data_IF_744002370444
#
_entry.id   IF_744002370444
#
_cell.length_a   1.000
_cell.length_b   1.000
_cell.length_c   1.000
_cell.angle_alpha   90.00
_cell.angle_beta   90.00
_cell.angle_gamma   90.00
#
_symmetry.space_group_name_H-M   'P 1'
#
loop_
_entity.id
_entity.type
_entity.pdbx_description
1 polymer ?
#
# COMPACT_ATOMS: atom_id res chain seq x y z
N UNK A 1 -13.56 28.57 -6.55
CA UNK A 1 -12.99 29.49 -7.57
C UNK A 1 -11.51 29.40 -8.47
N UNK A 2 -10.12 29.70 -7.28
CA UNK A 2 -9.05 29.29 -7.81
C UNK A 2 -8.60 27.90 -8.12
N UNK A 3 -9.15 26.71 -7.95
CA UNK A 3 -9.08 25.77 -7.89
C UNK A 3 -9.25 25.09 -9.24
N UNK A 4 -9.79 25.40 -9.64
CA UNK A 4 -10.91 25.14 -11.24
C UNK A 4 -9.82 25.89 -12.32
N UNK A 5 -9.37 27.08 -11.85
CA UNK A 5 -8.43 28.04 -13.15
C UNK A 5 -7.58 27.33 -13.06
N UNK A 6 -7.06 27.31 -11.93
CA UNK A 6 -5.81 26.10 -11.76
C UNK A 6 -4.95 25.19 -12.47
N UNK A 7 -6.35 24.16 -12.36
CA UNK A 7 -6.76 23.20 -12.89
C UNK A 7 -6.44 23.18 -14.77
N UNK A 8 -7.22 24.25 -15.26
CA UNK A 8 -7.10 24.03 -17.03
C UNK A 8 -6.48 24.95 -17.23
N UNK A 9 -5.51 25.61 -16.25
CA UNK A 9 -3.95 26.45 -16.61
C UNK A 9 -2.93 25.36 -16.78
N UNK A 10 -3.04 24.04 -16.08
CA UNK A 10 -2.00 23.78 -15.93
C UNK A 10 -2.28 22.47 -17.38
N UNK A 11 -3.34 22.27 -17.40
CA UNK A 11 -4.03 21.22 -18.78
C UNK A 11 -3.35 21.87 -20.12
N UNK A 12 -3.90 23.27 -20.28
CA UNK A 12 -3.45 23.63 -21.63
C UNK A 12 -1.46 24.39 -21.47
N UNK A 13 -1.14 24.17 -20.66
CA UNK A 13 0.47 24.31 -20.63
C UNK A 13 0.90 22.86 -20.52
N UNK A 14 0.21 22.09 -20.35
CA UNK A 14 0.61 20.45 -21.20
C UNK A 14 0.39 20.20 -22.11
N UNK A 15 -0.57 20.43 -22.16
CA UNK A 15 -1.16 20.52 -24.00
C UNK A 15 0.18 21.15 -24.48
N UNK A 16 0.28 21.97 -24.45
CA UNK A 16 1.09 22.84 -25.29
C UNK A 16 2.85 22.26 -25.36
N UNK A 17 3.26 21.04 -24.71
CA UNK A 17 4.19 20.10 -24.24
C UNK A 17 5.27 21.63 -23.31
N UNK A 18 4.66 22.38 -22.73
CA UNK A 18 5.74 22.49 -21.62
C UNK A 18 6.33 21.84 -20.68
N UNK A 19 6.08 20.89 -20.19
CA UNK A 19 6.66 19.59 -19.48
C UNK A 19 8.12 19.42 -20.12
N UNK A 20 7.74 19.05 -21.90
CA UNK A 20 8.86 18.73 -22.74
C UNK A 20 10.23 19.99 -22.41
N UNK A 21 9.46 21.03 -22.97
CA UNK A 21 10.64 22.30 -22.87
C UNK A 21 11.64 22.26 -21.57
N UNK A 22 10.63 21.94 -20.36
CA UNK A 22 11.34 21.75 -19.30
C UNK A 22 11.86 20.77 -18.61
N UNK A 23 12.18 19.91 -19.51
CA UNK A 23 12.66 18.44 -19.26
C UNK A 23 12.28 17.27 -18.48
N UNK A 24 10.98 17.48 -18.38
CA UNK A 24 10.28 16.39 -17.43
C UNK A 24 9.70 15.11 -18.29
N UNK A 25 9.62 14.08 -18.05
CA UNK A 25 8.97 12.77 -18.44
C UNK A 25 7.52 12.76 -19.00
N UNK A 26 7.47 13.81 -17.98
CA UNK A 26 5.28 13.87 -18.00
C UNK A 26 5.32 15.05 -17.14
N UNK A 27 3.85 15.03 -17.58
CA UNK A 27 3.02 16.31 -17.34
C UNK A 27 2.71 16.37 -15.79
N UNK A 28 2.51 15.05 -15.32
CA UNK A 28 2.46 14.95 -13.83
C UNK A 28 3.92 15.53 -12.90
N UNK A 29 5.07 14.81 -13.29
CA UNK A 29 5.94 14.75 -13.29
C UNK A 29 6.61 16.66 -13.01
N UNK A 30 6.20 17.53 -14.33
CA UNK A 30 6.52 18.78 -14.11
C UNK A 30 5.32 19.79 -13.15
N UNK A 31 3.96 19.21 -13.21
CA UNK A 31 3.44 19.77 -12.52
C UNK A 31 3.99 19.44 -10.64
N UNK A 32 4.40 18.68 -10.44
CA UNK A 32 4.84 17.98 -8.97
C UNK A 32 5.53 19.24 -8.65
N UNK A 33 7.08 19.08 -9.83
CA UNK A 33 8.15 20.32 -9.23
C UNK A 33 7.93 21.45 -9.61
N UNK A 34 6.92 22.27 -10.54
CA UNK A 34 6.73 23.31 -10.87
C UNK A 34 5.52 23.74 -9.71
N UNK A 35 5.17 23.23 -9.04
CA UNK A 35 3.95 23.27 -8.41
C UNK A 35 3.98 22.85 -6.90
N UNK A 36 5.07 22.61 -6.30
CA UNK A 36 5.56 21.80 -4.87
C UNK A 36 4.28 20.60 -4.91
N UNK A 37 3.65 19.83 -5.54
CA UNK A 37 2.72 19.30 -5.14
C UNK A 37 2.93 17.74 -5.24
N UNK A 38 2.16 16.76 -4.82
CA UNK A 38 1.83 14.98 -4.26
C UNK A 38 1.93 14.92 -5.64
N UNK A 39 2.22 13.32 -6.31
CA UNK A 39 1.58 12.84 -7.17
C UNK A 39 0.70 13.09 -7.89
N UNK A 40 -0.31 12.53 -6.58
CA UNK A 40 -1.82 12.15 -6.53
C UNK A 40 -2.52 13.81 -7.03
N UNK A 41 -1.61 14.88 -6.09
CA UNK A 41 -2.43 16.07 -6.38
C UNK A 41 -2.26 16.74 -7.96
N UNK A 42 -1.08 16.75 -8.13
CA UNK A 42 -0.80 16.38 -10.14
C UNK A 42 -1.48 15.85 -10.96
N UNK A 43 -1.36 14.65 -10.57
CA UNK A 43 -2.76 13.62 -11.46
C UNK A 43 -3.88 14.48 -11.32
N UNK A 44 -4.60 14.47 -10.27
CA UNK A 44 -6.61 15.23 -10.29
C UNK A 44 -6.07 16.33 -10.99
N UNK A 45 -4.84 17.15 -11.13
CA UNK A 45 -5.51 18.59 -11.26
C UNK A 45 -5.19 18.43 -13.02
N UNK A 46 -4.65 17.47 -13.71
CA UNK A 46 -4.48 17.18 -14.79
C UNK A 46 -5.92 16.76 -15.32
N UNK A 47 -6.44 15.44 -14.77
CA UNK A 47 -7.22 14.91 -14.81
C UNK A 47 -9.03 16.41 -15.16
N UNK A 48 -9.11 16.95 -13.68
CA UNK A 48 -9.57 18.16 -13.83
C UNK A 48 -10.10 18.77 -14.34
N UNK A 49 -8.43 19.32 -15.00
CA UNK A 49 -8.29 20.57 -15.95
C UNK A 49 -8.78 19.72 -17.10
N UNK A 50 -8.49 18.42 -17.80
CA UNK A 50 -9.05 18.01 -19.08
C UNK A 50 -10.65 18.03 -18.95
N UNK A 51 -11.29 17.63 -17.72
CA UNK A 51 -12.69 16.98 -18.06
C UNK A 51 -12.97 18.60 -17.73
N UNK A 52 -13.18 19.45 -17.28
CA UNK A 52 -14.23 20.79 -17.15
C UNK A 52 -14.26 21.43 -18.11
N UNK A 53 -13.61 20.90 -19.43
CA UNK A 53 -14.40 21.18 -20.68
C UNK A 53 -15.83 20.22 -21.10
N UNK A 54 -15.59 18.70 -20.48
CA UNK A 54 -16.67 18.26 -20.70
C UNK A 54 -17.84 18.55 -20.18
N UNK A 55 -17.41 19.26 -19.43
CA UNK A 55 -18.11 19.04 -17.99
C UNK A 55 -18.74 20.66 -17.43
N UNK A 56 -19.38 21.14 -18.20
CA UNK A 56 -19.63 22.52 -17.95
C UNK A 56 -20.40 23.12 -16.62
N UNK A 57 -21.65 22.46 -16.88
CA UNK A 57 -22.29 22.49 -14.96
C UNK A 57 -21.17 22.75 -14.01
N UNK A 58 -20.45 21.36 -14.17
CA UNK A 58 -19.45 21.37 -12.68
C UNK A 58 -18.85 22.12 -12.67
N UNK A 59 -18.05 22.64 -13.97
CA UNK A 59 -17.01 23.52 -13.75
C UNK A 59 -17.74 25.06 -13.04
N UNK A 60 -18.72 25.24 -13.77
CA UNK A 60 -19.56 26.67 -13.07
C UNK A 60 -20.07 26.38 -11.78
N UNK A 61 -20.60 25.35 -11.05
CA UNK A 61 -20.46 25.48 -9.52
C UNK A 61 -19.29 25.00 -9.04
N UNK A 62 -18.06 24.36 -9.56
CA UNK A 62 -16.87 24.79 -8.96
C UNK A 62 -16.15 26.37 -8.29
N UNK A 63 -16.71 26.93 -10.15
CA UNK A 63 -16.22 28.31 -10.14
C UNK A 63 -16.71 29.42 -8.98
N UNK A 64 -18.47 28.95 -8.72
CA UNK A 64 -19.01 29.36 -7.77
C UNK A 64 -18.78 28.96 -6.48
N UNK A 65 -18.61 27.85 -6.40
CA UNK A 65 -17.99 27.90 -4.91
C UNK A 65 -19.04 26.87 -3.94
N UNK A 66 -20.25 26.07 -5.31
CA UNK A 66 -21.54 25.74 -4.55
C UNK A 66 -20.89 24.68 -4.48
N UNK A 67 -20.14 23.83 -5.32
CA UNK A 67 -19.28 22.46 -4.70
C UNK A 67 -17.47 22.82 -4.82
N UNK A 68 -17.00 21.74 -3.50
CA UNK A 68 -15.76 21.42 -3.18
C UNK A 68 -15.00 21.20 -4.57
N UNK A 69 -13.55 20.95 -4.67
CA UNK A 69 -12.64 21.01 -5.37
C UNK A 69 -12.58 18.86 -5.77
N UNK A 70 -12.51 18.65 -4.07
CA UNK A 70 -12.85 17.17 -3.76
C UNK A 70 -13.83 16.68 -4.64
N UNK A 71 -14.96 16.82 -4.38
CA UNK A 71 -16.16 16.42 -5.23
C UNK A 71 -16.21 16.84 -6.60
N UNK A 72 -15.81 17.90 -7.04
CA UNK A 72 -15.55 18.17 -8.96
C UNK A 72 -14.23 17.43 -9.08
N UNK A 73 -13.28 16.94 -8.16
CA UNK A 73 -12.66 16.09 -8.83
C UNK A 73 -12.70 14.61 -9.05
N UNK A 74 -14.14 14.24 -8.16
CA UNK A 74 -15.14 12.49 -8.30
C UNK A 74 -15.58 12.84 -10.11
N UNK A 75 -16.38 13.74 -9.68
CA UNK A 75 -16.94 13.70 -11.30
C UNK A 75 -16.06 14.06 -12.48
N UNK A 76 -15.36 14.48 -12.28
CA UNK A 76 -14.31 14.50 -13.79
C UNK A 76 -13.73 13.15 -13.63
N UNK A 77 -12.89 12.55 -12.62
CA UNK A 77 -12.58 11.23 -13.07
C UNK A 77 -13.52 10.41 -13.03
N UNK A 78 -14.52 10.33 -12.90
CA UNK A 78 -15.82 9.41 -12.96
C UNK A 78 -15.99 9.56 -15.53
N UNK A 79 -16.11 10.67 -15.47
CA UNK A 79 -16.38 11.06 -16.87
C UNK A 79 -14.56 10.65 -17.91
N UNK A 80 -13.65 11.11 -17.36
CA UNK A 80 -12.47 10.03 -17.44
C UNK A 80 -12.44 8.90 -17.97
N UNK A 81 -13.06 8.06 -16.83
CA UNK A 81 -13.08 6.42 -16.82
C UNK A 81 -14.09 6.42 -17.22
N UNK A 82 -15.04 6.78 -17.78
CA UNK A 82 -16.27 6.32 -18.60
C UNK A 82 -16.40 6.70 -19.75
N UNK A 83 -15.34 7.84 -20.52
CA UNK A 83 -14.82 7.95 -21.63
C UNK A 83 -16.12 8.54 -22.53
N UNK A 84 -16.14 7.95 -23.78
CA UNK A 84 -17.36 8.01 -24.14
C UNK A 84 -18.70 7.48 -23.98
N UNK A 85 -18.76 6.36 -23.14
CA UNK A 85 -20.03 6.08 -22.02
C UNK A 85 -20.19 6.93 -21.26
N UNK A 86 -19.38 7.82 -20.84
CA UNK A 86 -20.08 8.93 -19.61
C UNK A 86 -20.75 10.09 -20.50
N UNK A 87 -20.99 9.80 -21.86
CA UNK A 87 -21.46 11.42 -22.23
C UNK A 87 -23.25 11.36 -21.72
N UNK A 88 -23.70 10.86 -21.60
CA UNK A 88 -24.96 11.24 -21.14
C UNK A 88 -25.07 11.12 -19.53
N UNK A 89 -23.75 11.52 -18.54
CA UNK A 89 -23.69 11.66 -17.02
C UNK A 89 -24.66 12.55 -17.00
N UNK A 90 -25.35 12.71 -15.88
CA UNK A 90 -26.21 13.40 -15.55
C UNK A 90 -25.81 14.30 -14.75
N UNK A 91 -25.15 15.69 -14.82
CA UNK A 91 -24.32 16.69 -14.02
C UNK A 91 -24.84 17.48 -13.31
N UNK A 92 -26.23 17.32 -13.29
CA UNK A 92 -27.43 17.97 -12.45
C UNK A 92 -27.37 17.06 -11.29
N UNK A 93 -27.49 15.95 -11.35
CA UNK A 93 -27.55 14.83 -10.23
C UNK A 93 -26.33 14.54 -9.81
N UNK A 94 -25.32 14.66 -10.70
CA UNK A 94 -23.65 14.22 -9.68
C UNK A 94 -23.36 16.05 -8.85
N UNK A 95 -24.18 16.42 -9.32
CA UNK A 95 -24.17 18.32 -8.26
C UNK A 95 -24.81 18.22 -7.38
N UNK A 96 -25.69 17.69 -7.32
CA UNK A 96 -26.49 17.12 -6.43
C UNK A 96 -26.14 16.17 -5.52
N UNK A 97 -25.54 15.09 -5.44
CA UNK A 97 -24.95 13.94 -5.26
C UNK A 97 -23.71 14.61 -4.07
N UNK A 98 -22.97 15.70 -5.06
CA UNK A 98 -21.52 16.33 -4.20
C UNK A 98 -22.38 17.53 -3.33
N UNK A 99 -23.42 17.79 -3.00
CA UNK A 99 -24.05 18.46 -2.12
C UNK A 99 -24.63 17.96 -0.82
N UNK A 100 -25.28 16.77 -1.08
CA UNK A 100 -25.53 16.20 0.05
C UNK A 100 -24.46 14.56 0.77
N UNK A 101 -23.74 14.16 -0.25
CA UNK A 101 -22.75 13.32 0.39
C UNK A 101 -21.46 13.44 0.53
N UNK A 102 -21.07 12.73 1.22
CA UNK A 102 -19.63 12.96 1.79
C UNK A 102 -19.23 12.35 1.09
N UNK A 103 -17.40 13.07 0.80
CA UNK A 103 -16.28 12.55 -0.38
C UNK A 103 -16.93 11.12 -0.51
N UNK A 104 -16.85 10.47 0.94
CA UNK A 104 -16.31 8.74 1.14
C UNK A 104 -17.78 8.28 0.07
N UNK A 105 -18.75 8.58 0.26
CA UNK A 105 -19.48 8.27 -0.15
C UNK A 105 -20.07 8.79 -1.65
N UNK A 106 -19.22 9.44 -2.14
CA UNK A 106 -19.37 9.89 -3.53
C UNK A 106 -18.79 9.00 -4.42
N UNK A 107 -17.44 9.23 -3.59
CA UNK A 107 -16.40 8.26 -4.66
C UNK A 107 -16.92 6.57 -4.32
N UNK A 108 -17.49 6.44 -3.59
CA UNK A 108 -18.53 4.62 -3.31
C UNK A 108 -19.65 4.63 -4.36
N UNK A 109 -20.28 5.53 -4.87
CA UNK A 109 -21.01 6.20 -5.40
C UNK A 109 -20.31 6.11 -7.45
N UNK A 110 -19.54 6.70 -7.16
CA UNK A 110 -18.36 6.78 -8.82
C UNK A 110 -18.19 5.60 -8.77
N UNK A 111 -17.77 4.55 -8.01
CA UNK A 111 -17.28 3.11 -8.32
C UNK A 111 -18.17 2.33 -8.54
N UNK A 112 -19.43 2.38 -7.87
CA UNK A 112 -20.98 1.48 -8.35
C UNK A 112 -21.71 2.13 -9.67
N UNK A 113 -21.23 3.23 -9.98
CA UNK A 113 -21.88 4.00 -11.28
C UNK A 113 -21.08 3.46 -12.51
N UNK A 114 -19.51 3.25 -12.34
CA UNK A 114 -19.15 3.01 -13.18
C UNK A 114 -19.22 1.55 -13.55
N UNK A 115 -19.18 0.69 -12.41
CA UNK A 115 -19.66 -0.94 -12.58
C UNK A 115 -20.84 -1.16 -13.21
N UNK A 116 -21.84 -0.28 -12.74
CA UNK A 116 -23.36 -0.66 -14.20
C UNK A 116 -23.04 0.21 -15.35
N UNK A 117 -22.30 1.71 -15.81
CA UNK A 117 -22.24 1.84 -17.09
C UNK A 117 -21.22 0.84 -17.81
N UNK A 118 -20.13 0.72 -17.02
CA UNK A 118 -19.10 -0.03 -17.81
C UNK A 118 -18.63 -0.84 -17.14
N UNK A 119 -19.14 -2.24 -17.11
CA UNK A 119 -18.96 -3.77 -16.43
C UNK A 119 -17.23 -4.31 -16.86
N UNK A 120 -17.27 -4.01 -18.40
CA UNK A 120 -16.28 -4.74 -19.32
C UNK A 120 -15.23 -3.78 -18.92
N UNK A 121 -15.05 -2.19 -18.93
CA UNK A 121 -13.82 -1.45 -18.33
C UNK A 121 -13.53 -1.66 -17.01
N UNK A 122 -14.67 -1.96 -16.15
CA UNK A 122 -14.24 -2.19 -15.03
C UNK A 122 -13.60 -3.40 -14.56
N UNK A 123 -14.09 -4.53 -15.32
CA UNK A 123 -13.14 -6.20 -15.37
C UNK A 123 -12.35 -6.12 -15.54
N UNK A 124 -11.66 -4.88 -17.13
CA UNK A 124 -10.22 -4.95 -17.54
C UNK A 124 -10.02 -4.54 -16.99
N UNK A 125 -9.85 -3.08 -16.12
CA UNK A 125 -9.26 -2.32 -15.30
C UNK A 125 -8.96 -3.48 -13.65
N UNK A 126 -9.64 -4.34 -13.47
CA UNK A 126 -9.54 -5.63 -12.83
C UNK A 126 -8.32 -6.13 -12.44
N UNK A 127 -8.78 -7.23 -14.33
CA UNK A 127 -7.46 -7.53 -14.64
C UNK A 127 -6.03 -7.16 -14.69
N UNK A 128 -6.23 -5.74 -15.12
CA UNK A 128 -4.82 -4.83 -15.30
C UNK A 128 -4.26 -5.08 -13.65
N UNK A 129 -5.44 -4.48 -13.04
CA UNK A 129 -4.50 -4.04 -11.01
C UNK A 129 -4.25 -5.47 -10.85
N UNK A 130 -4.84 -6.67 -11.11
CA UNK A 130 -4.33 -8.17 -10.98
C UNK A 130 -2.96 -8.27 -11.44
N UNK A 131 -3.00 -8.00 -12.46
CA UNK A 131 -1.74 -8.32 -13.00
C UNK A 131 -0.43 -7.54 -12.51
N UNK A 132 -0.80 -6.23 -11.97
CA UNK A 132 0.25 -5.20 -11.57
C UNK A 132 0.90 -6.26 -10.14
N UNK A 133 -0.09 -6.81 -9.27
CA UNK A 133 -0.37 -7.15 -7.83
C UNK A 133 1.52 -7.49 -7.84
N UNK A 134 2.08 -7.18 -6.32
CA UNK A 134 3.31 -8.14 -6.21
C UNK A 134 3.69 -7.69 -4.96
N UNK A 135 4.48 -9.29 -4.08
CA UNK A 135 5.10 -8.70 -3.05
C UNK A 135 6.58 -8.81 -2.78
N UNK A 136 7.13 -7.88 -2.83
CA UNK A 136 8.70 -7.54 -2.82
C UNK A 136 9.04 -7.68 -1.03
N UNK A 137 9.80 -8.52 -0.83
CA UNK A 137 10.74 -8.47 0.55
C UNK A 137 12.55 -8.96 0.32
N UNK A 138 13.13 -7.80 0.60
CA UNK A 138 14.31 -7.25 0.95
C UNK A 138 14.63 -7.12 2.15
N UNK A 139 16.21 -7.50 2.43
CA UNK A 139 16.96 -7.53 3.49
C UNK A 139 17.60 -5.92 3.29
N UNK A 140 17.96 -5.58 4.32
CA UNK A 140 18.73 -3.76 4.18
C UNK A 140 19.28 -3.57 5.54
N UNK A 141 20.39 -3.58 6.55
CA UNK A 141 20.55 -3.45 7.59
C UNK A 141 20.24 -4.28 8.64
N UNK A 142 20.52 -5.42 8.31
CA UNK A 142 19.82 -6.49 9.25
C UNK A 142 18.20 -6.51 9.70
N UNK A 143 17.49 -5.54 8.96
CA UNK A 143 16.18 -5.52 8.76
C UNK A 143 15.22 -5.87 7.94
N UNK A 144 14.36 -6.57 7.70
CA UNK A 144 13.23 -6.79 6.97
C UNK A 144 12.52 -5.69 5.98
N UNK A 145 12.59 -5.09 4.82
CA UNK A 145 11.57 -4.35 4.33
C UNK A 145 10.51 -5.30 2.89
N UNK A 146 9.25 -4.87 3.51
CA UNK A 146 8.06 -5.27 3.11
C UNK A 146 7.79 -4.22 1.81
N UNK A 147 7.68 -4.27 0.59
CA UNK A 147 6.80 -3.67 -0.11
C UNK A 147 5.61 -4.51 -0.75
N UNK A 148 4.46 -3.81 -1.39
CA UNK A 148 3.65 -4.72 -2.23
C UNK A 148 2.47 -3.93 -2.45
N UNK A 149 1.79 -4.45 -3.13
CA UNK A 149 0.37 -4.07 -4.30
C UNK A 149 -0.86 -5.54 -4.12
N UNK A 150 -1.67 -5.04 -3.74
CA UNK A 150 -2.47 -6.38 -3.40
C UNK A 150 -4.04 -5.61 -4.21
N UNK A 151 -4.44 -6.90 -4.38
CA UNK A 151 -6.43 -6.39 -5.10
C UNK A 151 -6.76 -6.42 -3.82
N UNK A 152 -7.88 -5.41 -4.36
CA UNK A 152 -9.27 -5.43 -2.98
C UNK A 152 -9.38 -6.42 -2.37
N UNK A 153 -9.39 -7.67 -2.77
CA UNK A 153 -9.98 -8.87 -2.13
C UNK A 153 -8.45 -9.59 -1.06
N UNK A 154 -7.71 -9.39 -1.57
CA UNK A 154 -6.55 -9.80 -0.37
C UNK A 154 -5.85 -8.66 0.31
N UNK A 155 -6.04 -7.52 -0.52
CA UNK A 155 -5.37 -6.73 1.16
C UNK A 155 -6.39 -6.13 1.71
N UNK A 156 -7.95 -6.35 1.59
CA UNK A 156 -8.74 -6.50 2.83
C UNK A 156 -9.04 -7.21 3.80
N UNK A 157 -8.52 -8.80 2.78
CA UNK A 157 -8.09 -9.86 3.86
C UNK A 157 -6.99 -9.58 5.22
N UNK A 158 -6.02 -9.16 4.50
CA UNK A 158 -4.34 -8.50 4.75
C UNK A 158 -5.00 -7.63 6.21
N UNK A 159 -5.54 -6.83 5.51
CA UNK A 159 -5.66 -5.26 6.79
C UNK A 159 -7.07 -6.14 7.75
N UNK A 160 -7.84 -6.86 7.49
CA UNK A 160 -8.43 -7.55 8.43
C UNK A 160 -8.36 -8.17 9.32
N UNK A 161 -6.98 -9.31 8.87
CA UNK A 161 -6.24 -10.07 9.88
C UNK A 161 -5.48 -9.24 10.46
N UNK A 162 -4.51 -8.46 10.07
CA UNK A 162 -3.52 -7.54 11.19
C UNK A 162 -4.22 -6.82 11.93
N UNK A 163 -5.21 -5.82 11.24
CA UNK A 163 -6.30 -4.77 12.46
C UNK A 163 -7.03 -6.04 13.44
N UNK A 164 -7.41 -7.16 13.58
CA UNK A 164 -7.76 -7.85 14.36
C UNK A 164 -6.26 -8.39 15.48
N UNK A 165 -5.53 -8.40 15.00
CA UNK A 165 -4.23 -9.00 15.81
C UNK A 165 -3.46 -7.53 16.41
N UNK A 166 -3.36 -6.30 15.70
CA UNK A 166 -2.64 -5.19 15.94
C UNK A 166 -3.64 -4.22 17.59
N UNK A 167 -4.48 -4.50 18.05
CA UNK A 167 -5.12 -4.38 19.13
C UNK A 167 -4.32 -3.70 19.85
N UNK A 168 -4.49 -2.88 20.95
CA UNK A 168 -3.44 -2.60 22.19
C UNK A 168 -3.71 -3.00 23.54
N UNK A 169 -2.88 -3.72 23.73
CA UNK A 169 -2.78 -4.58 25.25
C UNK A 169 -2.82 -3.68 26.27
N UNK A 170 -4.08 -3.13 26.53
CA UNK A 170 -4.36 -2.23 27.60
C UNK A 170 -3.37 -1.07 28.02
N UNK A 171 -3.54 0.05 28.86
CA UNK A 171 -3.23 1.06 29.27
C UNK A 171 -1.74 0.94 29.13
N UNK A 172 -0.90 -0.28 29.47
CA UNK A 172 0.39 0.09 29.09
C UNK A 172 1.07 -0.36 28.18
N UNK A 173 0.49 -0.61 27.26
CA UNK A 173 0.97 -0.71 25.93
C UNK A 173 1.53 0.71 25.22
N UNK A 174 3.18 0.49 25.16
CA UNK A 174 3.49 1.45 24.59
C UNK A 174 3.65 1.43 23.09
N UNK A 175 3.37 0.02 22.76
CA UNK A 175 4.22 0.37 21.39
C UNK A 175 3.46 1.03 19.88
N UNK A 176 4.12 1.93 19.39
CA UNK A 176 3.14 2.92 18.15
C UNK A 176 2.09 1.72 17.40
N UNK A 177 1.03 2.03 16.67
CA UNK A 177 0.13 1.30 15.81
C UNK A 177 0.88 0.88 14.49
N UNK A 178 1.76 0.95 14.59
CA UNK A 178 2.55 0.51 13.11
C UNK A 178 3.85 -0.36 13.79
N UNK A 179 3.94 -0.38 15.37
CA UNK A 179 4.76 -1.82 15.68
C UNK A 179 3.57 -3.18 15.78
N UNK A 180 2.20 -2.73 16.61
CA UNK A 180 1.56 -3.37 16.59
C UNK A 180 0.88 -4.05 15.17
N UNK A 181 0.74 -3.66 14.04
CA UNK A 181 0.53 -4.15 13.09
C UNK A 181 1.99 -4.98 12.26
N UNK A 182 3.13 -4.56 12.74
CA UNK A 182 4.31 -5.49 12.22
C UNK A 182 4.34 -6.81 13.12
N UNK A 183 4.26 -6.60 14.36
CA UNK A 183 3.92 -8.00 15.56
C UNK A 183 2.72 -8.85 15.00
N UNK A 184 1.71 -8.32 14.83
CA UNK A 184 0.41 -8.69 13.89
C UNK A 184 0.70 -9.94 12.42
N UNK A 185 1.34 -8.89 11.65
CA UNK A 185 1.83 -9.55 10.81
C UNK A 185 2.50 -11.30 10.68
N UNK A 186 3.90 -10.33 11.88
CA UNK A 186 4.58 -11.50 12.50
C UNK A 186 4.07 -12.96 12.98
N UNK A 187 3.27 -12.19 14.09
CA UNK A 187 2.06 -13.75 14.39
C UNK A 187 1.29 -14.21 13.58
N UNK A 188 0.77 -13.89 12.47
CA UNK A 188 -0.32 -14.61 11.39
C UNK A 188 1.00 -15.58 10.68
N UNK A 189 2.39 -14.91 10.73
CA UNK A 189 3.11 -15.90 9.45
C UNK A 189 3.66 -17.07 10.71
N UNK A 190 3.76 -17.19 11.88
CA UNK A 190 3.81 -17.69 12.61
C UNK A 190 2.90 -19.02 12.86
N UNK A 191 1.59 -18.54 13.09
CA UNK A 191 0.60 -19.23 12.86
C UNK A 191 0.38 -19.98 11.74
N UNK A 192 0.41 -19.52 10.33
CA UNK A 192 0.45 -20.29 9.39
C UNK A 192 1.62 -21.60 8.99
N UNK A 193 2.46 -20.73 9.76
CA UNK A 193 3.92 -21.80 9.73
C UNK A 193 3.60 -23.35 10.54
N UNK A 194 3.09 -23.00 11.50
CA UNK A 194 2.70 -23.88 13.13
C UNK A 194 1.28 -25.23 12.69
N UNK A 195 0.40 -24.39 12.02
CA UNK A 195 -1.02 -24.78 11.22
C UNK A 195 0.23 -25.74 10.47
N UNK A 196 0.98 -25.73 9.88
CA UNK A 196 1.76 -26.90 8.57
C UNK A 196 0.62 -27.64 7.45
N UNK A 197 0.16 -26.33 7.52
CA UNK A 197 -0.80 -26.34 5.94
C UNK A 197 -0.22 -25.71 4.92
N UNK A 198 0.90 -25.06 5.16
CA UNK A 198 1.97 -24.52 4.23
C UNK A 198 2.52 -25.52 3.14
N UNK A 199 2.74 -25.20 1.89
CA UNK A 199 3.52 -26.22 1.06
C UNK A 199 4.94 -26.57 1.43
N UNK A 200 5.38 -27.76 1.61
CA UNK A 200 6.64 -28.06 1.94
C UNK A 200 7.87 -27.46 0.47
N UNK A 201 8.54 -27.14 1.32
CA UNK A 201 10.17 -27.01 -0.01
C UNK A 201 11.02 -27.49 0.86
N UNK A 202 11.69 -28.32 -0.42
CA UNK A 202 12.84 -29.73 -0.51
C UNK A 202 12.19 -30.31 0.51
N UNK A 203 11.00 -30.94 0.64
CA UNK A 203 10.32 -31.92 1.58
C UNK A 203 10.17 -31.83 3.09
N UNK A 204 10.66 -30.22 3.45
CA UNK A 204 10.95 -29.35 4.63
C UNK A 204 9.17 -28.64 4.71
N UNK A 205 8.69 -28.60 5.79
CA UNK A 205 8.26 -27.08 6.38
C UNK A 205 8.43 -26.05 6.02
N UNK A 206 8.15 -24.82 5.57
CA UNK A 206 9.15 -23.72 5.77
C UNK A 206 9.28 -23.44 7.50
N UNK A 207 10.39 -23.29 7.69
CA UNK A 207 11.01 -22.86 9.11
C UNK A 207 12.08 -21.99 9.32
N UNK A 208 12.49 -21.55 10.40
CA UNK A 208 13.45 -20.59 10.24
C UNK A 208 14.71 -21.84 11.34
N UNK A 209 16.13 -21.70 11.18
CA UNK A 209 17.00 -22.09 11.76
C UNK A 209 17.76 -20.84 12.97
N UNK A 210 17.67 -21.21 14.22
CA UNK A 210 18.96 -19.99 15.29
C UNK A 210 19.32 -20.79 15.45
N UNK A 211 21.09 -20.61 15.52
CA UNK A 211 22.25 -21.82 16.04
C UNK A 211 22.15 -20.61 17.48
N UNK A 212 22.31 -21.02 18.54
CA UNK A 212 22.53 -20.38 19.55
C UNK A 212 23.68 -21.24 20.49
N UNK A 213 24.39 -21.15 21.52
CA UNK A 213 24.99 -21.47 22.69
C UNK A 213 24.19 -21.57 23.93
N UNK A 214 24.50 -22.65 24.53
CA UNK A 214 23.41 -22.92 26.00
C UNK A 214 23.59 -21.25 26.63
N UNK A 215 24.52 -20.90 26.98
CA UNK A 215 24.83 -19.80 27.74
C UNK A 215 23.83 -18.22 26.61
N UNK A 216 24.38 -18.33 25.71
CA UNK A 216 23.69 -17.17 24.75
C UNK A 216 21.78 -17.56 24.71
N UNK A 217 21.55 -18.97 25.22
CA UNK A 217 19.94 -19.44 25.33
C UNK A 217 19.63 -18.57 27.02
N UNK A 218 20.44 -18.80 27.53
CA UNK A 218 20.38 -18.35 29.47
C UNK A 218 20.44 -16.74 29.56
N UNK A 219 21.12 -15.99 28.55
CA UNK A 219 21.51 -14.59 28.50
C UNK A 219 22.43 -14.37 29.55
N UNK A 220 23.47 -15.51 29.23
CA UNK A 220 24.48 -14.75 29.85
C UNK A 220 25.60 -14.07 29.74
N UNK A 221 25.83 -13.23 30.36
CA UNK A 221 27.24 -12.17 29.87
C UNK A 221 28.20 -12.70 29.52
N UNK A 222 28.81 -12.30 28.13
CA UNK A 222 29.69 -12.67 27.78
C UNK A 222 29.35 -14.18 26.70
N UNK A 223 27.80 -14.29 26.22
CA UNK A 223 28.07 -15.30 25.46
C UNK A 223 28.16 -14.77 24.16
N UNK A 224 27.82 -16.08 23.20
CA UNK A 224 28.60 -15.73 21.21
C UNK A 224 27.27 -15.33 21.08
N UNK A 225 27.04 -14.74 20.49
CA UNK A 225 26.05 -14.06 19.61
C UNK A 225 24.91 -15.43 18.59
N UNK A 226 23.73 -15.31 18.74
CA UNK A 226 22.95 -16.25 18.23
C UNK A 226 23.13 -15.57 16.95
N UNK A 227 22.52 -16.86 15.94
CA UNK A 227 22.54 -16.53 14.38
C UNK A 227 21.33 -17.18 14.04
N UNK A 228 20.40 -16.20 13.37
CA UNK A 228 19.74 -17.00 12.33
C UNK A 228 19.90 -17.51 10.45
N UNK A 229 19.88 -18.41 10.12
CA UNK A 229 20.25 -18.90 8.63
C UNK A 229 19.67 -17.76 7.84
N UNK A 230 20.56 -17.26 7.23
CA UNK A 230 21.74 -17.28 6.98
C UNK A 230 22.82 -16.13 7.40
N UNK A 231 23.21 -16.20 8.91
CA UNK A 231 24.28 -15.80 9.63
C UNK A 231 24.24 -14.60 10.31
N UNK A 232 23.04 -14.32 9.79
CA UNK A 232 22.46 -12.90 10.57
C UNK A 232 22.06 -12.99 12.17
N UNK A 233 22.83 -12.10 13.22
CA UNK A 233 22.92 -12.07 14.29
C UNK A 233 21.52 -12.03 15.05
N UNK A 234 21.42 -12.67 15.97
CA UNK A 234 20.26 -12.38 16.76
C UNK A 234 20.79 -11.69 18.35
N UNK A 235 19.77 -11.08 18.54
CA UNK A 235 20.02 -11.18 20.57
C UNK A 235 19.65 -11.86 21.87
N UNK A 236 20.02 -12.85 22.23
CA UNK A 236 19.48 -13.43 23.33
C UNK A 236 17.88 -13.55 23.55
N UNK A 237 17.85 -11.72 23.41
CA UNK A 237 16.08 -12.01 24.02
C UNK A 237 15.06 -11.97 23.05
N UNK A 238 15.98 -11.87 21.79
CA UNK A 238 14.92 -12.23 20.75
C UNK A 238 14.78 -14.36 20.64
N UNK A 239 15.54 -14.39 20.62
CA UNK A 239 15.89 -16.25 20.96
C UNK A 239 14.78 -16.63 21.86
N UNK A 240 14.57 -15.83 22.85
CA UNK A 240 14.05 -16.36 23.99
C UNK A 240 12.35 -15.85 23.21
N UNK A 241 12.12 -15.35 22.82
CA UNK A 241 10.81 -14.41 21.72
C UNK A 241 10.07 -15.50 21.08
N UNK A 242 11.33 -16.23 20.50
CA UNK A 242 10.92 -17.24 19.39
C UNK A 242 10.05 -18.50 19.72
N UNK A 243 8.89 -19.05 18.96
CA UNK A 243 7.91 -19.96 19.76
C UNK A 243 9.09 -21.24 19.41
N UNK A 244 9.78 -21.74 20.47
CA UNK A 244 10.41 -23.37 20.29
C UNK A 244 9.24 -24.37 19.78
N UNK A 245 9.56 -25.16 18.75
CA UNK A 245 9.19 -26.42 18.33
C UNK A 245 9.90 -27.07 19.35
N UNK A 246 9.62 -27.42 20.25
CA UNK A 246 10.08 -28.73 21.24
C UNK A 246 10.11 -30.34 20.33
N UNK A 247 10.78 -30.68 19.84
CA UNK A 247 11.06 -32.19 18.91
C UNK A 247 11.44 -32.04 17.16
N UNK A 248 12.77 -32.44 17.15
CA UNK A 248 13.06 -33.39 16.44
C UNK A 248 14.68 -33.21 16.69
N UNK A 249 15.71 -33.84 16.76
CA UNK A 249 16.71 -34.25 16.70
C UNK A 249 18.49 -32.88 16.60
N UNK A 250 18.92 -32.38 17.74
CA UNK A 250 19.83 -31.69 17.53
C UNK A 250 21.11 -32.28 16.85
N UNK A 251 21.24 -31.94 15.22
CA UNK A 251 22.50 -31.87 15.17
C UNK A 251 23.34 -30.68 15.94
N UNK A 252 24.00 -31.46 16.89
CA UNK A 252 25.35 -30.71 17.14
C UNK A 252 26.07 -31.63 16.12
N UNK A 253 27.11 -30.21 15.27
CA UNK A 253 27.77 -30.14 15.10
C UNK A 253 28.60 -29.90 16.12
N UNK A 254 29.34 -30.16 16.74
CA UNK A 254 30.69 -29.65 17.45
C UNK A 254 31.60 -29.42 16.52
N UNK A 255 31.86 -27.81 16.72
CA UNK A 255 33.21 -27.79 15.25
C UNK A 255 34.42 -27.57 16.68
N UNK A 256 35.43 -28.54 16.54
CA UNK A 256 36.67 -28.76 17.18
C UNK A 256 37.35 -27.52 16.21
N UNK A 257 37.86 -26.95 17.52
CA UNK A 257 39.09 -25.73 16.92
C UNK A 257 39.77 -25.88 16.03
N UNK A 258 40.48 -24.95 15.35
CA UNK A 258 41.64 -25.35 15.44
C UNK A 258 42.44 -23.64 15.32
N UNK A 259 43.09 -23.64 16.64
CA UNK A 259 44.07 -22.67 16.87
C UNK A 259 45.18 -22.73 16.03
N UNK A 260 45.25 -21.85 15.39
CA UNK A 260 46.63 -21.83 14.60
C UNK A 260 47.57 -20.72 15.24
N UNK A 261 48.91 -21.40 15.34
CA UNK A 261 49.83 -20.51 15.75
C UNK A 261 50.54 -19.03 15.21
#
# INVERSE_FOLDING_TARGET
RLEGKFARVVRRRSERGDHLASGHCSAVSWVMSTCAMSQGSASDRLCVGKQLEALPEVAVKLSSGEIGYQSASVICHLSDKLGEKGESLDQAQWIGYAAEFSIKDLNRLSDHTRYVVDPNGFDRETEENYAERFLHISEMNGMYHLSGVMDPEGGSALKSAVDSLAKRLGGDDLRTPKQRRADALTELTYHAMEAGTLPKRHGVRPHITVTTTLEGLKGELGAAASELQPGMLVSSKTVLHLPARRGGRAAKRLGWGRAQA
#
